data_IF_621356915584
#
_entry.id   IF_621356915584
#
_cell.length_a   1.000
_cell.length_b   1.000
_cell.length_c   1.000
_cell.angle_alpha   90.00
_cell.angle_beta   90.00
_cell.angle_gamma   90.00
#
_symmetry.space_group_name_H-M   'P 1'
#
loop_
_entity.id
_entity.type
_entity.pdbx_description
1 polymer ?
#
# COMPACT_ATOMS: atom_id res chain seq x y z
N UNK A 1 17.84 -2.88 -1.16
CA UNK A 1 16.85 -1.81 -0.31
C UNK A 1 16.13 -2.91 0.78
N UNK A 2 16.30 -2.09 2.02
CA UNK A 2 15.89 -3.10 3.22
C UNK A 2 14.60 -3.27 3.43
N UNK A 3 13.99 -4.15 3.44
CA UNK A 3 12.54 -4.47 3.86
C UNK A 3 12.14 -5.00 5.17
N UNK A 4 11.42 -4.34 5.93
CA UNK A 4 10.76 -5.77 7.06
C UNK A 4 9.61 -6.01 6.28
N UNK A 5 9.18 -7.47 6.89
CA UNK A 5 8.22 -7.67 6.67
C UNK A 5 7.49 -8.26 8.18
N UNK A 6 6.83 -7.81 8.17
CA UNK A 6 5.41 -7.96 9.64
C UNK A 6 4.35 -9.68 8.92
N UNK A 7 5.02 -10.36 10.54
CA UNK A 7 4.42 -11.35 10.55
C UNK A 7 3.42 -11.61 11.08
N UNK A 8 1.77 -11.14 11.12
CA UNK A 8 1.06 -11.10 12.35
C UNK A 8 0.07 -12.02 12.74
N UNK A 9 0.93 -13.52 12.82
CA UNK A 9 -0.11 -14.71 12.59
C UNK A 9 -0.53 -14.86 13.91
N UNK A 10 -0.35 -14.30 15.10
CA UNK A 10 -0.90 -13.85 16.71
C UNK A 10 -1.03 -12.49 16.45
N UNK A 11 -1.08 -12.17 15.85
CA UNK A 11 -2.02 -9.86 15.59
C UNK A 11 -0.83 -9.26 15.82
N UNK A 12 -1.07 -8.15 16.41
CA UNK A 12 0.07 -7.19 16.57
C UNK A 12 -0.15 -6.40 17.56
N UNK A 13 0.72 -5.53 18.14
CA UNK A 13 0.68 -4.29 19.02
C UNK A 13 1.50 -3.58 19.50
N UNK A 14 1.76 -2.46 19.54
CA UNK A 14 2.63 -1.17 19.92
C UNK A 14 3.47 -1.61 20.71
N UNK A 15 3.57 -2.39 21.61
CA UNK A 15 4.57 -3.38 22.68
C UNK A 15 5.42 -4.10 21.91
N UNK A 16 4.46 -4.89 21.13
CA UNK A 16 4.86 -6.13 20.13
C UNK A 16 5.74 -5.86 19.12
N UNK A 17 5.10 -4.22 18.66
CA UNK A 17 6.42 -3.75 17.58
C UNK A 17 7.27 -3.86 18.08
N UNK A 18 7.35 -2.59 19.02
CA UNK A 18 8.42 -2.53 19.71
C UNK A 18 9.79 -3.50 20.47
N UNK A 19 9.05 -4.62 21.04
CA UNK A 19 9.18 -6.18 21.49
C UNK A 19 10.39 -6.40 19.93
N UNK A 20 9.97 -6.11 19.10
CA UNK A 20 10.42 -7.45 17.55
C UNK A 20 11.36 -6.53 16.95
N UNK A 21 11.22 -4.96 17.11
CA UNK A 21 12.16 -4.18 16.96
C UNK A 21 13.82 -4.55 17.81
N UNK A 22 13.52 -4.44 18.89
CA UNK A 22 14.78 -4.97 20.38
C UNK A 22 15.53 -5.85 19.68
N UNK A 23 14.52 -6.95 19.35
CA UNK A 23 14.88 -8.60 18.94
C UNK A 23 15.30 -8.53 18.20
N UNK A 24 14.88 -7.76 16.94
CA UNK A 24 16.12 -7.65 15.56
C UNK A 24 17.12 -6.91 15.81
N UNK A 25 17.46 -6.61 16.71
CA UNK A 25 18.97 -5.67 16.98
C UNK A 25 18.43 -3.89 16.80
N UNK A 26 17.88 -3.79 17.51
CA UNK A 26 17.38 -2.17 17.87
C UNK A 26 17.68 -2.19 19.41
N UNK A 27 18.32 -0.43 19.38
CA UNK A 27 18.94 -0.34 20.83
C UNK A 27 18.08 0.04 21.65
N UNK A 28 17.57 -0.31 22.70
CA UNK A 28 16.60 0.58 23.53
C UNK A 28 17.36 1.40 23.99
N UNK A 29 18.35 1.90 24.29
CA UNK A 29 19.08 2.82 24.66
C UNK A 29 18.70 3.91 24.07
N UNK A 30 19.04 3.76 22.42
CA UNK A 30 18.88 4.26 21.36
C UNK A 30 17.54 4.65 21.27
N UNK A 31 16.17 3.91 21.62
CA UNK A 31 15.04 4.22 21.85
C UNK A 31 14.30 5.23 22.35
N UNK A 32 15.09 5.03 23.91
CA UNK A 32 14.98 5.69 25.25
C UNK A 32 15.47 7.36 24.88
N UNK A 33 16.37 7.38 24.20
CA UNK A 33 17.28 8.90 23.94
C UNK A 33 16.10 9.16 23.27
N UNK A 34 15.94 8.87 22.22
CA UNK A 34 14.80 9.40 20.75
C UNK A 34 13.73 9.77 21.49
N UNK A 35 12.99 8.73 22.12
CA UNK A 35 11.64 9.15 23.52
C UNK A 35 12.07 10.08 24.35
N UNK A 36 12.49 10.11 24.61
CA UNK A 36 13.44 11.52 26.08
C UNK A 36 13.09 13.21 25.20
N UNK A 37 13.30 13.15 24.22
CA UNK A 37 13.28 14.16 23.03
C UNK A 37 11.97 14.40 22.88
N UNK A 38 10.98 13.65 22.94
CA UNK A 38 9.66 14.55 23.31
C UNK A 38 9.07 15.02 24.08
N UNK A 39 9.66 15.18 25.29
CA UNK A 39 9.41 16.46 26.32
C UNK A 39 8.18 16.04 27.21
N UNK A 40 7.87 14.39 26.98
CA UNK A 40 6.56 14.03 27.79
C UNK A 40 7.24 13.44 29.07
N UNK A 41 6.53 13.93 29.98
CA UNK A 41 7.06 13.23 31.61
C UNK A 41 5.98 11.82 31.66
N UNK A 42 6.91 11.40 32.51
CA UNK A 42 6.33 10.13 33.47
C UNK A 42 5.95 8.97 32.41
N UNK A 43 6.79 8.12 31.83
CA UNK A 43 7.11 7.00 31.29
C UNK A 43 8.22 6.58 31.65
N UNK A 44 8.55 4.95 31.72
CA UNK A 44 9.68 4.50 31.05
C UNK A 44 9.41 2.98 30.45
N UNK A 45 10.68 3.03 29.58
CA UNK A 45 10.70 1.72 28.86
C UNK A 45 11.83 0.77 29.18
N UNK A 46 11.10 -0.38 29.26
CA UNK A 46 12.26 -1.69 29.48
C UNK A 46 12.13 -3.10 28.78
N UNK A 47 12.55 -3.63 28.39
CA UNK A 47 12.91 -4.79 27.30
C UNK A 47 13.47 -6.00 28.14
N UNK A 48 13.09 -7.11 28.11
CA UNK A 48 13.33 -8.54 29.36
C UNK A 48 12.72 -9.62 27.59
N UNK A 49 13.67 -10.66 28.13
CA UNK A 49 13.53 -12.28 27.11
C UNK A 49 12.22 -13.10 27.91
N UNK A 50 11.56 -13.10 27.33
CA UNK A 50 10.09 -13.78 27.74
C UNK A 50 10.19 -15.11 26.93
N UNK A 51 9.29 -15.96 27.13
CA UNK A 51 8.51 -17.56 26.77
C UNK A 51 7.32 -17.22 26.51
N UNK A 52 6.85 -17.56 25.43
CA UNK A 52 5.41 -17.66 24.98
C UNK A 52 5.41 -18.85 24.16
N UNK A 53 4.45 -19.85 24.99
CA UNK A 53 5.14 -20.81 24.27
C UNK A 53 5.79 -21.82 23.85
N UNK A 54 6.95 -21.45 24.81
CA UNK A 54 8.52 -22.29 24.56
C UNK A 54 8.77 -21.31 23.46
N UNK A 55 8.40 -20.28 22.50
CA UNK A 55 9.40 -19.53 21.76
C UNK A 55 9.81 -18.23 22.71
N UNK A 56 11.36 -18.37 22.45
CA UNK A 56 12.07 -16.95 22.77
C UNK A 56 11.54 -15.58 22.35
N UNK A 57 11.04 -14.87 23.07
CA UNK A 57 10.64 -13.10 22.43
C UNK A 57 10.80 -11.88 23.33
N UNK A 58 10.99 -10.86 22.59
CA UNK A 58 11.76 -9.44 23.58
C UNK A 58 10.24 -8.93 23.98
N UNK A 59 10.42 -9.23 24.92
CA UNK A 59 8.70 -7.99 26.07
C UNK A 59 9.27 -6.40 26.22
N UNK A 60 8.91 -5.57 25.83
CA UNK A 60 8.92 -4.28 25.76
C UNK A 60 7.45 -3.82 26.46
N UNK A 61 8.12 -3.46 27.84
CA UNK A 61 7.24 -2.82 28.84
C UNK A 61 7.47 -1.49 29.00
N UNK A 62 5.97 -0.48 28.43
CA UNK A 62 6.01 0.83 28.76
C UNK A 62 5.32 1.33 30.25
N UNK A 63 5.62 1.53 30.98
CA UNK A 63 5.01 1.98 32.59
C UNK A 63 4.68 3.21 32.18
N UNK A 64 3.64 4.03 32.54
CA UNK A 64 3.35 5.37 32.45
C UNK A 64 2.37 5.66 34.16
N UNK A 65 3.15 6.83 34.92
CA UNK A 65 3.14 7.48 36.04
C UNK A 65 1.02 7.98 36.26
N UNK A 66 1.30 8.47 34.96
CA UNK A 66 -0.56 9.01 34.83
C UNK A 66 -1.12 8.57 33.50
N UNK A 67 -2.48 7.65 33.80
CA UNK A 67 -3.15 7.07 32.53
C UNK A 67 -4.44 7.83 32.02
N UNK A 68 -4.78 8.74 33.19
CA UNK A 68 -6.10 9.64 33.11
C UNK A 68 -5.20 10.99 32.19
N UNK A 69 -4.69 11.18 31.89
CA UNK A 69 -4.72 12.30 30.44
C UNK A 69 -4.30 12.07 29.28
N UNK A 70 -5.92 12.01 28.61
CA UNK A 70 -5.96 11.93 27.33
C UNK A 70 -5.52 12.87 26.33
N UNK A 71 -4.96 12.90 25.54
CA UNK A 71 -4.28 14.26 24.59
C UNK A 71 -5.48 14.16 23.36
N UNK A 72 -5.16 14.94 22.93
CA UNK A 72 -6.52 15.70 21.61
C UNK A 72 -5.13 15.14 20.88
N UNK A 73 -6.02 14.98 19.59
CA UNK A 73 -4.98 14.81 18.45
C UNK A 73 -3.84 15.67 17.50
N UNK A 74 -4.07 17.13 17.98
CA UNK A 74 -3.44 18.23 17.80
C UNK A 74 -2.57 18.44 19.20
N UNK A 75 -2.66 17.96 20.50
CA UNK A 75 -1.21 18.17 21.36
C UNK A 75 -0.18 17.18 20.88
N UNK A 76 -0.74 15.72 20.53
CA UNK A 76 0.41 14.73 20.26
C UNK A 76 0.93 15.11 18.62
N UNK A 77 0.22 15.44 17.54
CA UNK A 77 1.14 16.21 16.54
C UNK A 77 2.24 17.66 16.98
N UNK A 78 1.45 18.69 17.76
CA UNK A 78 2.59 19.35 18.20
C UNK A 78 3.86 18.76 18.75
N UNK A 79 3.26 17.88 19.74
CA UNK A 79 4.56 17.21 20.33
C UNK A 79 5.62 16.85 19.63
N UNK A 80 5.01 16.19 18.92
CA UNK A 80 6.09 15.04 17.72
C UNK A 80 6.63 16.68 16.50
N UNK A 81 5.31 17.17 16.40
CA UNK A 81 6.32 18.67 15.49
C UNK A 81 7.53 19.07 16.01
N UNK A 82 7.58 19.79 17.39
CA UNK A 82 8.33 20.28 18.06
C UNK A 82 10.00 19.45 18.68
N UNK A 83 9.42 18.31 18.28
CA UNK A 83 10.98 17.20 18.71
C UNK A 83 11.86 17.53 17.97
N UNK A 84 13.07 17.18 18.27
CA UNK A 84 14.46 17.01 17.90
C UNK A 84 14.09 15.71 17.14
N UNK A 85 13.55 14.77 17.09
CA UNK A 85 13.31 13.78 16.12
C UNK A 85 13.10 13.89 14.57
N UNK A 86 13.65 13.17 13.72
CA UNK A 86 14.02 13.30 12.16
C UNK A 86 12.48 13.38 11.63
N UNK A 87 12.90 14.37 9.99
CA UNK A 87 11.67 15.00 9.57
C UNK A 87 11.11 13.24 9.02
N UNK A 88 11.58 12.29 8.82
CA UNK A 88 11.25 10.85 8.85
C UNK A 88 10.57 10.57 9.73
N UNK A 89 11.25 10.28 10.83
CA UNK A 89 10.24 9.62 12.15
C UNK A 89 9.31 10.81 12.34
N UNK A 90 9.25 11.64 12.49
CA UNK A 90 8.39 12.99 12.49
C UNK A 90 6.97 12.52 11.65
N UNK A 91 7.52 12.51 10.28
CA UNK A 91 6.54 12.10 9.08
C UNK A 91 5.70 10.48 9.34
N UNK A 92 6.22 9.53 9.84
CA UNK A 92 5.58 8.61 9.76
C UNK A 92 4.62 8.40 10.76
N UNK A 93 5.94 8.68 12.25
CA UNK A 93 4.47 9.10 13.85
C UNK A 93 3.07 10.04 13.21
N UNK A 94 3.44 10.85 12.70
CA UNK A 94 2.52 11.96 12.11
C UNK A 94 1.02 11.01 11.68
N UNK A 95 1.80 10.45 10.52
CA UNK A 95 0.89 9.40 9.70
C UNK A 95 -0.20 8.23 10.47
N UNK A 96 0.43 7.97 11.10
CA UNK A 96 0.07 6.74 12.24
C UNK A 96 -0.92 7.21 13.29
N UNK A 97 -0.69 8.67 13.64
CA UNK A 97 -1.52 9.15 14.40
C UNK A 97 -2.85 9.63 13.84
N UNK A 98 -2.88 10.36 12.39
CA UNK A 98 -3.98 10.76 12.07
C UNK A 98 -4.58 9.60 11.32
N UNK A 99 -3.82 8.55 10.97
CA UNK A 99 -4.90 7.51 10.73
C UNK A 99 -6.03 6.88 11.45
N UNK A 100 -5.00 7.16 12.69
CA UNK A 100 -5.52 6.67 14.14
C UNK A 100 -7.10 7.20 14.81
N UNK A 101 -6.14 8.45 14.37
CA UNK A 101 -7.50 9.46 14.65
C UNK A 101 -8.76 9.41 13.71
N UNK A 102 -9.00 9.30 12.50
CA UNK A 102 -9.53 9.22 11.22
C UNK A 102 -10.23 8.08 11.90
N UNK A 103 -9.79 7.14 12.04
CA UNK A 103 -10.78 5.54 12.51
C UNK A 103 -11.32 5.59 13.79
N UNK A 104 -10.80 6.35 14.59
CA UNK A 104 -11.61 6.75 15.97
C UNK A 104 -13.21 8.07 15.87
N UNK A 105 -12.39 9.01 14.84
CA UNK A 105 -13.26 10.06 14.52
C UNK A 105 -14.65 9.52 13.51
N UNK A 106 -14.35 8.49 12.66
CA UNK A 106 -15.58 8.18 11.65
C UNK A 106 -16.80 6.59 13.11
N UNK A 107 -15.94 6.07 13.97
CA UNK A 107 -16.43 5.47 14.33
C UNK A 107 -17.21 6.48 15.69
N UNK A 108 -17.06 7.13 16.18
CA UNK A 108 -17.75 8.29 17.07
C UNK A 108 -18.51 9.45 15.63
N UNK A 109 -18.88 9.05 14.62
CA UNK A 109 -19.10 10.39 14.25
C UNK A 109 -18.90 11.37 14.13
N UNK A 110 -17.51 12.01 14.84
CA UNK A 110 -17.37 13.36 14.76
C UNK A 110 -16.12 13.79 13.97
N UNK A 111 -15.98 15.27 13.79
CA UNK A 111 -15.02 15.69 13.06
C UNK A 111 -13.77 15.43 13.77
N UNK A 112 -12.54 15.25 12.83
CA UNK A 112 -11.00 14.69 12.99
C UNK A 112 -10.56 15.71 14.16
N UNK A 113 -10.75 16.86 14.59
CA UNK A 113 -10.55 18.05 15.08
C UNK A 113 -11.04 18.04 16.03
N UNK A 114 -12.21 17.17 16.69
CA UNK A 114 -12.78 17.24 17.55
C UNK A 114 -12.86 15.75 18.55
N UNK A 115 -11.61 14.66 18.06
CA UNK A 115 -11.83 13.79 18.66
C UNK A 115 -11.16 13.83 20.00
N UNK A 116 -11.16 13.35 20.90
CA UNK A 116 -10.09 13.02 21.84
C UNK A 116 -10.47 11.50 22.43
N UNK A 117 -8.87 10.81 22.42
CA UNK A 117 -8.70 9.97 22.22
C UNK A 117 -9.08 9.05 23.79
N UNK A 118 -9.78 8.06 23.89
CA UNK A 118 -9.97 7.49 24.94
C UNK A 118 -9.30 6.23 25.42
N UNK A 119 -8.75 5.11 24.37
CA UNK A 119 -7.81 4.19 24.47
C UNK A 119 -6.43 4.44 23.66
N UNK A 120 -6.08 5.24 23.15
CA UNK A 120 -4.77 5.41 22.17
C UNK A 120 -4.31 6.96 23.01
N UNK A 121 -4.66 7.79 23.53
CA UNK A 121 -4.49 8.91 23.68
C UNK A 121 -3.40 9.19 25.07
N UNK A 122 -3.31 8.16 25.46
CA UNK A 122 -2.22 7.82 26.62
C UNK A 122 -0.71 8.08 26.10
N UNK A 123 0.36 8.33 26.89
CA UNK A 123 1.65 8.07 26.72
C UNK A 123 2.16 6.97 26.53
N UNK A 124 1.70 5.78 26.76
CA UNK A 124 2.28 4.75 26.02
C UNK A 124 2.03 4.65 24.61
N UNK A 125 0.67 4.76 24.29
CA UNK A 125 0.52 5.06 22.75
C UNK A 125 1.50 6.09 21.87
N UNK A 126 1.54 6.74 22.63
CA UNK A 126 2.60 8.06 22.35
C UNK A 126 4.39 7.42 22.02
N UNK A 127 4.95 6.58 23.09
CA UNK A 127 6.06 5.61 23.46
C UNK A 127 5.86 4.39 22.14
N UNK A 128 4.69 4.06 22.23
CA UNK A 128 4.82 2.85 21.29
C UNK A 128 5.06 3.12 19.69
N UNK A 129 4.26 3.74 19.41
CA UNK A 129 4.26 4.90 17.73
C UNK A 129 5.47 5.25 17.57
N UNK A 130 6.06 6.28 18.40
CA UNK A 130 7.17 7.15 18.20
C UNK A 130 8.34 6.13 18.21
N UNK A 131 8.54 5.43 19.15
CA UNK A 131 9.30 4.45 19.36
C UNK A 131 9.87 3.33 18.26
N UNK A 132 8.24 2.76 17.74
CA UNK A 132 8.14 2.14 16.52
C UNK A 132 8.91 2.89 15.16
N UNK A 133 9.05 4.03 14.95
CA UNK A 133 8.86 4.80 14.12
C UNK A 133 10.56 5.34 14.21
N UNK A 134 11.19 5.13 15.56
CA UNK A 134 12.47 5.34 15.21
C UNK A 134 13.59 4.10 15.27
N UNK A 135 13.27 3.17 15.86
CA UNK A 135 13.28 1.54 15.76
C UNK A 135 13.54 1.33 14.15
N UNK A 136 12.22 2.09 13.21
CA UNK A 136 12.32 1.73 11.58
C UNK A 136 13.63 2.31 11.18
N UNK A 137 14.26 3.73 11.55
CA UNK A 137 14.72 4.86 11.01
C UNK A 137 16.64 4.04 11.73
N UNK A 138 16.91 3.23 13.00
CA UNK A 138 17.45 2.85 13.68
C UNK A 138 18.01 1.50 12.89
N UNK A 139 17.18 0.59 12.40
CA UNK A 139 17.56 -0.40 11.68
C UNK A 139 17.77 -0.15 9.83
N UNK A 140 17.31 0.92 9.91
CA UNK A 140 17.90 1.69 7.90
C UNK A 140 16.64 0.82 7.27
N UNK A 141 15.12 0.64 7.82
CA UNK A 141 14.28 0.48 6.95
C UNK A 141 13.34 1.10 6.04
N UNK A 142 14.09 0.79 4.78
CA UNK A 142 13.01 1.57 3.67
C UNK A 142 12.18 1.20 2.62
N UNK A 143 11.32 -0.17 3.41
CA UNK A 143 9.76 -0.70 2.81
C UNK A 143 9.93 -1.44 4.26
N UNK A 144 8.48 -1.79 3.63
CA UNK A 144 7.54 -2.47 5.01
C UNK A 144 6.79 -3.08 4.19
N UNK A 145 6.47 -4.11 4.54
CA UNK A 145 5.18 -5.59 3.85
C UNK A 145 4.75 -6.23 5.42
N UNK A 146 3.90 -6.44 5.15
CA UNK A 146 2.64 -7.40 6.14
C UNK A 146 1.76 -8.42 5.95
N UNK A 147 2.07 -9.18 6.39
CA UNK A 147 1.01 -10.81 6.18
C UNK A 147 -0.39 -10.18 6.32
N UNK A 148 -1.01 -11.40 5.87
CA UNK A 148 -2.48 -10.73 6.50
C UNK A 148 -2.71 -11.03 7.65
N UNK A 149 -3.44 -10.01 8.64
CA UNK A 149 -3.52 -9.84 10.07
C UNK A 149 -4.67 -10.93 10.66
N UNK A 150 -4.25 -11.79 11.84
CA UNK A 150 -4.67 -12.06 12.68
C UNK A 150 -5.70 -11.76 13.61
N UNK A 151 -6.85 -11.46 13.48
CA UNK A 151 -7.28 -10.36 14.01
C UNK A 151 -8.35 -11.03 16.00
N UNK A 152 -7.87 -12.02 15.82
CA UNK A 152 -8.38 -12.67 16.86
C UNK A 152 -10.37 -13.02 16.77
N UNK A 153 -10.58 -12.85 17.77
CA UNK A 153 -12.64 -12.88 17.99
C UNK A 153 -12.60 -12.89 19.26
N UNK A 154 -14.01 -13.10 19.85
CA UNK A 154 -14.87 -12.75 20.94
C UNK A 154 -15.41 -11.61 21.29
N UNK A 155 -15.14 -11.10 21.98
CA UNK A 155 -15.54 -9.58 22.53
C UNK A 155 -14.04 -9.25 23.14
N UNK A 156 -14.08 -7.85 23.92
CA UNK A 156 -13.23 -7.33 25.06
C UNK A 156 -14.06 -6.13 25.34
N UNK A 157 -13.12 -6.02 26.78
CA UNK A 157 -13.83 -4.95 27.70
C UNK A 157 -13.19 -3.77 27.20
N UNK A 158 -13.65 -2.60 27.18
CA UNK A 158 -13.23 -1.44 26.34
C UNK A 158 -13.44 -0.23 27.12
N UNK A 159 -13.22 0.76 27.33
CA UNK A 159 -13.91 2.33 27.66
C UNK A 159 -15.46 2.54 27.54
N UNK A 160 -15.80 2.02 26.37
CA UNK A 160 -17.03 2.03 25.81
C UNK A 160 -17.93 0.96 26.32
N UNK A 161 -17.37 -0.22 27.19
CA UNK A 161 -18.27 -1.38 27.74
C UNK A 161 -17.79 -2.45 26.78
N UNK A 162 -18.42 -3.44 26.84
CA UNK A 162 -18.19 -4.91 26.13
C UNK A 162 -18.99 -4.46 24.63
N UNK A 163 -17.35 -4.53 23.97
CA UNK A 163 -17.06 -4.64 21.93
C UNK A 163 -16.44 -5.96 21.47
N UNK A 164 -16.93 -6.36 20.20
CA UNK A 164 -16.75 -7.34 19.46
C UNK A 164 -15.20 -7.36 18.87
N UNK A 165 -14.59 -7.90 18.53
CA UNK A 165 -13.28 -7.79 18.61
C UNK A 165 -12.83 -7.97 17.13
N UNK A 166 -12.54 -7.44 16.01
CA UNK A 166 -11.86 -6.40 16.31
C UNK A 166 -12.46 -5.28 16.56
N UNK A 167 -11.88 -4.32 17.69
CA UNK A 167 -12.78 -3.00 18.17
C UNK A 167 -12.70 -2.47 16.72
N UNK A 168 -13.76 -1.41 16.95
CA UNK A 168 -14.49 -0.89 16.19
C UNK A 168 -13.58 0.52 15.14
N UNK A 169 -12.32 0.82 15.77
CA UNK A 169 -11.77 1.68 15.68
C UNK A 169 -10.09 0.47 14.55
N UNK A 170 -10.01 -0.03 15.19
CA UNK A 170 -9.54 -1.39 14.86
C UNK A 170 -9.87 -2.09 13.31
N UNK A 171 -11.72 -2.61 13.38
CA UNK A 171 -12.23 -2.65 12.23
C UNK A 171 -12.21 -1.69 11.31
N UNK A 172 -11.78 -0.31 11.35
CA UNK A 172 -11.95 0.59 10.70
C UNK A 172 -10.30 1.04 9.72
N UNK A 173 -9.20 0.99 10.56
CA UNK A 173 -8.29 0.96 10.36
C UNK A 173 -7.90 -0.64 9.15
N UNK A 174 -8.46 -1.49 9.26
CA UNK A 174 -8.44 -2.98 8.77
C UNK A 174 -9.19 -2.72 7.72
N UNK A 175 -9.81 -1.91 7.45
CA UNK A 175 -10.54 -2.24 6.16
C UNK A 175 -9.72 -1.78 4.53
N UNK A 176 -10.04 -2.62 3.50
CA UNK A 176 -9.50 -3.06 2.39
C UNK A 176 -8.43 -3.66 2.80
N UNK A 177 -8.20 -4.45 3.86
CA UNK A 177 -6.80 -4.94 4.51
C UNK A 177 -7.29 -6.53 4.13
N UNK A 178 -6.33 -7.56 4.15
CA UNK A 178 -6.68 -9.03 4.45
C UNK A 178 -7.23 -9.52 5.77
N UNK A 179 -7.55 -9.80 6.22
CA UNK A 179 -8.13 -10.43 7.98
C UNK A 179 -8.26 -11.86 7.89
N UNK A 180 -7.86 -12.33 9.24
CA UNK A 180 -8.36 -13.68 9.45
C UNK A 180 -8.85 -13.35 10.95
N UNK A 181 -9.10 -15.03 11.19
CA UNK A 181 -9.35 -15.35 12.87
C UNK A 181 -9.26 -16.45 12.93
N UNK A 182 -8.26 -17.01 13.68
CA UNK A 182 -7.91 -18.53 13.86
C UNK A 182 -8.58 -19.27 14.90
N UNK A 183 -9.80 -18.54 15.57
CA UNK A 183 -10.50 -19.52 16.38
C UNK A 183 -10.15 -19.23 18.31
N UNK A 184 -8.86 -18.32 18.51
CA UNK A 184 -8.65 -17.22 19.73
C UNK A 184 -9.94 -16.25 19.99
N UNK A 185 -10.58 -16.37 20.74
CA UNK A 185 -11.20 -15.39 21.37
C UNK A 185 -10.64 -14.24 22.38
N UNK A 186 -9.62 -13.97 21.66
CA UNK A 186 -9.28 -12.25 22.51
C UNK A 186 -8.83 -11.40 21.10
N UNK A 187 -8.29 -9.84 21.56
CA UNK A 187 -8.29 -9.06 20.93
C UNK A 187 -6.57 -9.81 20.27
N UNK A 188 -6.32 -9.78 18.84
CA UNK A 188 -5.10 -9.81 18.82
C UNK A 188 -4.22 -8.64 17.60
N UNK A 189 -5.19 -7.97 17.73
CA UNK A 189 -4.39 -6.93 16.67
C UNK A 189 -5.25 -5.59 17.51
N UNK A 190 -4.25 -4.57 17.66
CA UNK A 190 -4.79 -3.67 18.75
C UNK A 190 -4.77 -2.16 18.10
N UNK A 191 -5.56 -0.96 18.31
CA UNK A 191 -5.69 -0.18 17.04
C UNK A 191 -4.15 0.18 17.08
N UNK A 192 -3.55 0.25 18.00
CA UNK A 192 -1.84 1.04 17.93
C UNK A 192 -1.27 0.01 16.80
N UNK A 193 -1.47 -0.89 17.01
CA UNK A 193 -0.45 -2.42 15.80
C UNK A 193 -0.86 -2.27 14.46
N UNK A 194 -2.70 -1.97 14.76
CA UNK A 194 -3.24 -1.75 13.30
C UNK A 194 -3.11 -0.35 12.70
N UNK A 195 -3.28 0.59 13.20
CA UNK A 195 -2.33 1.70 12.87
C UNK A 195 -0.70 1.94 12.11
N UNK A 196 0.13 1.33 12.88
CA UNK A 196 1.25 1.20 12.89
C UNK A 196 1.39 0.51 11.19
N UNK A 197 1.16 -0.64 11.30
CA UNK A 197 1.35 -1.57 10.25
C UNK A 197 0.13 -1.04 8.78
N UNK A 198 -1.14 -0.55 8.87
CA UNK A 198 -1.64 -0.14 7.94
C UNK A 198 -1.44 1.24 7.20
N UNK A 199 -0.31 1.79 7.92
CA UNK A 199 0.22 3.22 7.61
C UNK A 199 1.58 3.06 6.93
N UNK A 200 2.82 2.40 7.60
CA UNK A 200 4.01 2.15 7.07
C UNK A 200 3.53 0.93 5.97
N UNK A 201 2.79 -0.09 5.92
CA UNK A 201 2.75 -0.98 4.82
C UNK A 201 2.17 -0.66 3.58
N UNK A 202 2.87 -0.55 2.39
CA UNK A 202 2.07 -0.51 1.03
C UNK A 202 1.44 -2.19 1.02
N UNK A 203 2.33 -3.09 1.34
CA UNK A 203 1.70 -4.74 0.54
C UNK A 203 1.36 -5.30 1.55
N UNK A 204 0.38 -6.17 1.40
CA UNK A 204 -0.22 -7.21 2.43
C UNK A 204 -0.38 -8.28 1.44
N UNK A 205 0.34 -9.27 2.02
CA UNK A 205 0.36 -10.74 1.65
C UNK A 205 1.35 -11.62 2.22
N UNK A 206 1.82 -12.93 1.29
CA UNK A 206 3.14 -13.63 1.65
C UNK A 206 4.26 -12.45 1.96
N UNK A 207 5.33 -13.38 2.88
CA UNK A 207 6.62 -12.28 2.43
C UNK A 207 6.46 -12.64 1.10
N UNK A 208 7.55 -11.37 0.46
CA UNK A 208 7.80 -11.11 -0.80
C UNK A 208 9.64 -11.81 -0.53
N UNK A 209 10.32 -11.62 -1.65
CA UNK A 209 11.48 -12.40 -1.89
C UNK A 209 12.52 -11.52 -1.32
N UNK A 210 13.54 -12.44 -0.53
CA UNK A 210 14.28 -10.81 0.21
C UNK A 210 15.46 -12.56 0.72
N UNK A 211 16.55 -11.30 1.18
CA UNK A 211 17.38 -12.26 1.91
C UNK A 211 17.32 -11.90 3.57
N UNK A 212 16.79 -12.90 4.86
CA UNK A 212 16.55 -12.12 5.76
C UNK A 212 18.36 -12.00 6.01
N UNK A 213 18.25 -10.77 7.23
CA UNK A 213 19.44 -10.78 7.72
C UNK A 213 19.61 -10.32 9.27
N UNK A 214 18.14 -10.13 9.93
CA UNK A 214 17.61 -10.13 11.09
C UNK A 214 15.89 -10.39 11.50
N UNK A 215 16.04 -11.46 12.48
CA UNK A 215 14.56 -11.61 12.68
C UNK A 215 14.35 -11.06 14.70
N UNK A 216 13.28 -10.57 14.62
CA UNK A 216 12.76 -10.32 15.98
C UNK A 216 11.14 -10.70 16.41
N UNK A 217 11.37 -11.18 17.29
CA UNK A 217 10.02 -11.53 18.00
C UNK A 217 9.56 -10.97 18.71
N UNK A 218 8.43 -10.38 18.90
CA UNK A 218 8.10 -9.14 20.50
C UNK A 218 6.61 -9.47 21.17
N UNK A 219 6.93 -10.06 22.26
CA UNK A 219 5.75 -11.19 22.78
C UNK A 219 4.95 -9.94 22.81
N UNK A 220 4.12 -10.08 23.30
CA UNK A 220 2.29 -9.25 24.05
C UNK A 220 2.36 -9.98 25.28
N UNK A 221 1.95 -8.82 26.05
CA UNK A 221 1.52 -9.52 27.62
C UNK A 221 0.70 -10.47 27.90
N UNK A 222 -0.46 -10.70 26.87
CA UNK A 222 -1.49 -11.94 27.17
C UNK A 222 -0.90 -13.04 27.12
N UNK A 223 -1.14 -14.08 27.88
CA UNK A 223 -0.81 -15.69 27.06
C UNK A 223 -2.22 -16.35 26.50
N UNK A 224 -1.79 -17.03 25.81
CA UNK A 224 -2.28 -17.39 24.55
C UNK A 224 -2.46 -19.40 24.74
N UNK A 225 -3.80 -19.84 24.61
CA UNK A 225 -3.62 -21.33 24.92
C UNK A 225 -3.46 -21.82 23.15
N UNK A 226 -2.19 -22.80 22.98
CA UNK A 226 -2.21 -23.52 21.71
C UNK A 226 -1.14 -22.46 20.94
N UNK A 227 -0.73 -21.35 21.12
CA UNK A 227 -0.22 -20.35 20.42
C UNK A 227 0.79 -19.30 21.32
N UNK A 228 2.14 -19.01 19.95
CA UNK A 228 2.60 -17.79 21.09
C UNK A 228 2.06 -16.40 20.70
N UNK A 229 2.00 -15.75 21.59
CA UNK A 229 1.50 -14.46 21.34
C UNK A 229 2.69 -13.56 21.16
N UNK A 230 3.25 -13.71 19.72
CA UNK A 230 4.40 -13.02 19.55
C UNK A 230 3.97 -12.22 17.71
N UNK A 231 4.03 -10.99 17.68
CA UNK A 231 5.06 -10.82 16.08
C UNK A 231 5.54 -11.22 16.23
N UNK A 232 5.99 -11.41 14.87
CA UNK A 232 7.58 -11.56 14.00
C UNK A 232 7.97 -10.94 13.16
N UNK A 233 8.97 -9.96 13.07
CA UNK A 233 9.46 -9.05 12.09
C UNK A 233 10.57 -9.56 11.02
N UNK A 234 10.79 -9.55 10.05
CA UNK A 234 11.52 -10.40 9.39
C UNK A 234 12.68 -9.41 8.73
N UNK A 235 13.80 -9.04 8.79
CA UNK A 235 14.25 -7.95 8.06
C UNK A 235 15.67 -8.06 6.67
N UNK A 236 15.68 -7.64 6.28
CA UNK A 236 16.59 -8.32 4.96
C UNK A 236 16.56 -7.52 3.91
N UNK A 237 17.27 -7.60 2.98
CA UNK A 237 17.19 -7.08 1.90
C UNK A 237 16.67 -8.47 0.17
N UNK A 238 15.76 -6.84 -0.26
CA UNK A 238 15.20 -7.56 -1.68
C UNK A 238 16.03 -7.26 -2.73
N UNK A 239 15.81 -8.57 -3.36
CA UNK A 239 16.95 -8.39 -4.69
C UNK A 239 16.40 -8.05 -5.53
N UNK A 240 14.79 -7.48 -5.42
CA UNK A 240 14.33 -6.29 -6.55
C UNK A 240 15.17 -5.02 -6.87
N UNK A 241 15.90 -4.51 -7.76
CA UNK A 241 15.81 -4.11 -8.29
C UNK A 241 14.02 -3.32 -8.78
N UNK A 242 13.79 -2.93 -7.69
CA UNK A 242 12.46 -2.50 -8.30
C UNK A 242 12.36 -1.87 -9.48
N UNK A 243 12.18 -1.87 -10.67
CA UNK A 243 11.68 -0.92 -11.65
C UNK A 243 10.24 -0.50 -11.38
N UNK A 244 10.37 0.60 -10.24
CA UNK A 244 9.07 1.46 -9.86
C UNK A 244 8.13 0.84 -11.14
N UNK A 245 7.35 0.39 -10.35
CA UNK A 245 5.94 0.04 -11.17
C UNK A 245 4.82 -0.59 -10.22
N UNK A 246 3.75 -0.53 -11.44
CA UNK A 246 2.43 -0.61 -10.25
C UNK A 246 2.31 -2.56 -10.65
N UNK A 247 2.31 -3.00 -10.33
CA UNK A 247 1.83 -4.50 -10.40
C UNK A 247 0.39 -4.51 -10.28
N UNK A 248 -0.62 -4.67 -11.46
CA UNK A 248 -2.28 -4.61 -11.64
C UNK A 248 -2.50 -5.70 -12.00
N UNK A 249 -3.71 -6.58 -11.51
CA UNK A 249 -4.47 -7.41 -12.73
C UNK A 249 -5.18 -6.66 -13.20
N UNK A 250 -5.21 -7.46 -14.58
CA UNK A 250 -6.36 -6.90 -15.82
C UNK A 250 -6.60 -8.48 -15.98
N UNK A 251 -7.98 -7.86 -17.30
CA UNK A 251 -8.59 -8.97 -17.08
C UNK A 251 -8.19 -9.16 -19.00
N UNK A 252 -8.01 -10.20 -19.71
CA UNK A 252 -7.79 -10.33 -21.17
C UNK A 252 -9.07 -11.10 -21.78
N UNK A 253 -9.78 -10.58 -22.43
CA UNK A 253 -10.86 -11.05 -23.31
C UNK A 253 -10.57 -11.39 -24.35
N UNK A 254 -10.69 -12.91 -25.36
CA UNK A 254 -10.45 -13.07 -26.50
C UNK A 254 -11.18 -14.16 -27.40
N UNK A 255 -11.50 -13.13 -28.65
CA UNK A 255 -12.75 -14.27 -29.70
C UNK A 255 -11.74 -14.40 -30.87
N UNK A 256 -12.41 -15.48 -31.38
CA UNK A 256 -11.82 -15.70 -32.75
C UNK A 256 -12.63 -15.77 -34.02
N UNK A 257 -12.62 -14.89 -34.84
CA UNK A 257 -13.50 -14.18 -36.10
C UNK A 257 -12.91 -14.95 -37.29
N UNK A 258 -13.70 -15.81 -38.04
CA UNK A 258 -13.01 -15.76 -39.26
C UNK A 258 -14.34 -16.02 -40.49
N UNK A 259 -15.24 -15.29 -39.95
CA UNK A 259 -16.47 -14.71 -40.80
C UNK A 259 -16.92 -12.87 -40.70
N UNK A 260 -16.29 -12.55 -39.81
CA UNK A 260 -16.40 -10.93 -39.94
C UNK A 260 -15.83 -10.02 -41.01
N UNK A 261 -16.95 -8.92 -41.30
CA UNK A 261 -16.46 -8.54 -42.40
C UNK A 261 -15.00 -7.31 -41.43
N UNK A 262 -13.57 -7.20 -42.78
CA UNK A 262 -12.57 -6.42 -41.88
C UNK A 262 -12.86 -4.90 -41.52
N UNK A 263 -14.03 -4.22 -42.57
CA UNK A 263 -14.29 -3.01 -42.20
C UNK A 263 -14.80 -2.73 -41.08
N UNK A 264 -15.73 -3.88 -39.67
CA UNK A 264 -15.93 -3.27 -38.86
C UNK A 264 -14.66 -3.68 -37.51
N UNK A 265 -13.93 -3.75 -37.96
CA UNK A 265 -12.41 -4.18 -36.86
C UNK A 265 -12.18 -3.15 -36.51
N UNK A 266 -12.15 -1.68 -37.62
CA UNK A 266 -11.69 -0.68 -37.20
C UNK A 266 -13.08 0.21 -35.91
N UNK A 267 -14.06 0.46 -36.31
CA UNK A 267 -15.38 0.97 -35.70
C UNK A 267 -15.40 0.16 -34.40
N UNK A 268 -14.52 -0.94 -34.45
CA UNK A 268 -15.20 -2.16 -32.75
C UNK A 268 -13.80 -1.32 -32.09
N UNK A 269 -12.37 -1.39 -32.32
CA UNK A 269 -10.99 -1.20 -31.87
C UNK A 269 -11.63 0.26 -31.14
N UNK A 270 -11.95 1.52 -32.00
CA UNK A 270 -12.62 2.60 -30.83
C UNK A 270 -13.41 2.57 -30.00
N UNK A 271 -14.76 1.63 -30.55
CA UNK A 271 -16.00 1.57 -29.31
C UNK A 271 -15.15 1.21 -28.34
N UNK A 272 -14.43 -0.49 -28.18
CA UNK A 272 -14.14 -1.00 -27.12
C UNK A 272 -12.97 0.47 -26.30
N UNK A 273 -12.23 1.01 -26.96
CA UNK A 273 -11.34 1.75 -26.39
C UNK A 273 -12.41 2.94 -25.31
N UNK A 274 -13.29 3.48 -26.10
CA UNK A 274 -14.47 4.14 -25.32
C UNK A 274 -15.19 4.24 -24.74
N UNK A 275 -15.44 2.66 -24.45
CA UNK A 275 -15.98 2.02 -23.73
C UNK A 275 -14.99 1.45 -22.35
N UNK A 276 -13.38 1.70 -22.28
CA UNK A 276 -12.85 1.92 -21.19
C UNK A 276 -11.85 0.55 -21.35
N UNK A 277 -12.27 -0.33 -22.60
CA UNK A 277 -10.59 -0.99 -22.85
C UNK A 277 -9.05 -0.46 -22.76
N UNK A 278 -8.15 -1.19 -22.07
CA UNK A 278 -6.62 -0.53 -21.36
C UNK A 278 -5.98 -0.64 -23.05
N UNK A 279 -6.71 -1.45 -23.76
CA UNK A 279 -6.17 -1.84 -25.05
C UNK A 279 -6.69 -2.72 -25.57
N UNK A 280 -6.59 -2.54 -27.01
CA UNK A 280 -7.10 -3.68 -27.93
C UNK A 280 -6.47 -3.52 -29.16
N UNK A 281 -6.64 -5.22 -29.79
CA UNK A 281 -5.95 -5.66 -30.96
C UNK A 281 -6.26 -6.78 -31.83
N UNK A 282 -5.75 -6.73 -32.48
CA UNK A 282 -6.13 -7.87 -33.38
C UNK A 282 -4.67 -8.75 -34.07
N UNK A 283 -4.96 -9.85 -34.07
CA UNK A 283 -4.15 -11.01 -34.54
C UNK A 283 -4.57 -11.54 -35.60
N UNK A 284 -3.68 -12.14 -36.59
CA UNK A 284 -4.07 -13.18 -38.04
C UNK A 284 -3.86 -14.06 -37.30
N UNK A 285 -4.63 -15.27 -37.51
CA UNK A 285 -4.49 -16.63 -37.22
C UNK A 285 -5.18 -17.73 -38.65
N UNK A 286 -4.84 -18.69 -38.10
CA UNK A 286 -5.35 -19.72 -38.87
C UNK A 286 -5.87 -20.68 -38.21
N UNK A 287 -7.49 -20.43 -39.11
CA UNK A 287 -8.31 -21.84 -37.96
C UNK A 287 -9.01 -23.15 -38.39
N UNK A 288 -9.22 -23.78 -37.75
CA UNK A 288 -9.85 -25.16 -38.17
C UNK A 288 -10.45 -24.62 -40.00
N UNK A 289 -10.38 -25.92 -40.42
CA UNK A 289 -10.65 -26.07 -41.95
C UNK A 289 -10.04 -25.13 -42.99
N UNK A 290 -9.07 -24.90 -42.50
CA UNK A 290 -7.89 -24.03 -43.16
C UNK A 290 -8.49 -22.95 -43.51
N UNK A 291 -9.09 -21.76 -42.58
CA UNK A 291 -9.90 -20.64 -42.77
C UNK A 291 -8.74 -19.69 -41.74
N UNK A 292 -8.83 -18.57 -43.08
CA UNK A 292 -7.97 -17.29 -42.31
C UNK A 292 -8.52 -17.08 -41.56
N UNK A 293 -8.50 -16.21 -40.24
CA UNK A 293 -9.15 -15.43 -39.20
C UNK A 293 -8.44 -14.52 -38.00
N UNK A 294 -9.62 -14.16 -37.68
CA UNK A 294 -8.44 -12.82 -36.88
C UNK A 294 -8.64 -13.40 -35.04
N UNK A 295 -7.69 -13.11 -34.04
CA UNK A 295 -8.18 -13.38 -33.05
C UNK A 295 -8.15 -11.92 -32.55
N UNK A 296 -9.02 -11.70 -31.65
CA UNK A 296 -9.59 -10.52 -31.06
C UNK A 296 -8.82 -10.00 -29.53
N UNK A 297 -8.23 -9.67 -29.08
CA UNK A 297 -7.59 -9.31 -27.96
C UNK A 297 -8.36 -8.04 -27.36
N UNK A 298 -8.65 -7.96 -26.18
CA UNK A 298 -9.35 -6.97 -25.18
C UNK A 298 -8.28 -7.07 -23.96
N UNK A 299 -7.68 -6.34 -23.54
CA UNK A 299 -7.44 -5.94 -21.91
C UNK A 299 -8.17 -4.74 -20.97
N UNK A 300 -8.40 -5.25 -20.38
CA UNK A 300 -9.73 -4.47 -19.63
C UNK A 300 -9.27 -4.58 -17.74
N UNK A 301 -9.82 -3.44 -17.11
CA UNK A 301 -9.63 -3.70 -15.95
C UNK A 301 -10.75 -5.00 -15.30
N UNK A 302 -10.00 -5.62 -14.21
CA UNK A 302 -11.77 -6.84 -14.10
C UNK A 302 -12.86 -6.27 -13.89
N UNK A 303 -13.26 -5.14 -13.11
CA UNK A 303 -14.74 -4.76 -13.01
C UNK A 303 -15.28 -4.50 -14.12
N UNK A 304 -14.95 -4.12 -15.47
CA UNK A 304 -15.36 -3.83 -17.10
C UNK A 304 -15.03 -5.33 -17.52
N UNK A 305 -14.99 -6.12 -17.37
CA UNK A 305 -15.06 -7.57 -18.21
C UNK A 305 -15.91 -7.61 -18.56
N UNK A 306 -17.40 -7.64 -17.84
CA UNK A 306 -19.15 -8.00 -18.05
C UNK A 306 -19.43 -6.73 -19.14
N UNK A 307 -19.06 -5.62 -19.20
CA UNK A 307 -19.32 -4.71 -20.23
C UNK A 307 -18.73 -5.00 -21.34
N UNK A 308 -17.64 -5.01 -21.40
CA UNK A 308 -16.92 -5.24 -21.92
C UNK A 308 -17.07 -6.88 -23.86
N UNK A 309 -17.34 -7.72 -22.45
CA UNK A 309 -17.77 -9.07 -23.34
C UNK A 309 -19.08 -9.03 -24.08
N UNK A 310 -20.25 -7.81 -23.36
CA UNK A 310 -21.14 -7.48 -23.96
C UNK A 310 -21.17 -6.96 -25.39
N UNK A 311 -20.06 -6.18 -25.13
CA UNK A 311 -19.84 -5.04 -26.19
C UNK A 311 -19.24 -6.02 -27.42
N UNK A 312 -18.09 -7.40 -27.36
CA UNK A 312 -17.52 -7.79 -28.06
C UNK A 312 -18.71 -8.94 -29.00
N UNK A 313 -19.97 -9.78 -27.81
CA UNK A 313 -20.99 -9.79 -28.52
C UNK A 313 -22.04 -9.17 -29.18
N UNK A 314 -22.25 -7.86 -29.25
CA UNK A 314 -22.97 -7.19 -29.70
C UNK A 314 -22.39 -6.59 -31.52
N UNK A 315 -21.21 -6.68 -31.09
CA UNK A 315 -20.17 -5.70 -32.25
C UNK A 315 -19.35 -6.40 -33.30
N UNK A 316 -19.63 -8.08 -32.53
CA UNK A 316 -18.89 -9.09 -33.96
C UNK A 316 -19.43 -10.45 -34.03
N UNK A 317 -19.25 -11.53 -34.72
CA UNK A 317 -20.22 -11.99 -35.23
C UNK A 317 -19.64 -13.23 -34.07
N UNK A 318 -19.16 -13.22 -33.27
CA UNK A 318 -18.69 -14.18 -32.56
C UNK A 318 -19.48 -14.74 -31.75
N UNK A 319 -19.74 -16.23 -31.44
CA UNK A 319 -20.78 -17.00 -30.70
C UNK A 319 -19.87 -17.16 -29.32
N UNK A 320 -18.73 -16.96 -29.21
CA UNK A 320 -18.00 -17.21 -27.91
C UNK A 320 -16.26 -16.25 -27.63
N UNK A 321 -16.91 -16.28 -26.77
CA UNK A 321 -15.32 -15.57 -25.77
C UNK A 321 -15.04 -16.20 -24.67
N UNK A 322 -13.30 -16.03 -24.50
CA UNK A 322 -12.63 -16.86 -23.19
C UNK A 322 -12.12 -15.50 -22.80
N UNK A 323 -12.09 -15.53 -21.23
CA UNK A 323 -11.44 -14.63 -20.71
C UNK A 323 -10.45 -14.93 -19.51
N UNK A 324 -9.49 -14.68 -19.33
CA UNK A 324 -8.45 -14.62 -17.96
C UNK A 324 -7.96 -13.84 -17.23
N UNK A 325 -7.00 -13.68 -16.08
CA UNK A 325 -6.83 -12.90 -15.36
C UNK A 325 -4.93 -13.03 -16.06
N UNK A 326 -4.78 -11.78 -15.85
CA UNK A 326 -3.18 -11.55 -15.89
C UNK A 326 -2.63 -10.44 -15.20
N UNK A 327 -1.27 -10.43 -14.92
CA UNK A 327 -0.66 -9.60 -14.28
C UNK A 327 0.29 -8.80 -15.15
N UNK A 328 -0.18 -7.63 -15.27
CA UNK A 328 0.18 -6.13 -16.11
C UNK A 328 1.39 -5.58 -14.61
N UNK A 329 2.28 -5.12 -15.08
CA UNK A 329 3.58 -4.35 -14.93
C UNK A 329 3.85 -2.71 -15.21
N UNK A 330 3.29 -1.81 -15.15
CA UNK A 330 3.25 -0.12 -15.24
C UNK A 330 4.62 0.19 -15.00
N UNK A 331 5.00 0.80 -15.98
CA UNK A 331 5.87 2.09 -15.12
C UNK A 331 5.27 3.32 -14.62
N UNK A 332 5.63 3.95 -14.20
CA UNK A 332 4.91 5.11 -13.46
C UNK A 332 4.92 5.99 -14.40
N UNK A 333 3.45 6.59 -14.60
CA UNK A 333 3.83 7.89 -16.17
C UNK A 333 3.72 9.13 -15.36
N UNK A 334 3.94 10.20 -15.65
CA UNK A 334 3.41 11.42 -15.34
C UNK A 334 3.29 12.50 -16.92
N UNK A 335 2.59 13.44 -17.19
CA UNK A 335 2.71 14.02 -18.00
C UNK A 335 2.94 15.66 -18.02
N UNK A 336 3.90 15.69 -18.64
CA UNK A 336 3.86 17.38 -19.00
C UNK A 336 3.85 18.06 -19.64
N UNK A 337 3.49 19.20 -19.94
CA UNK A 337 2.96 20.29 -21.03
C UNK A 337 4.12 20.85 -21.56
N UNK A 338 4.69 21.04 -22.61
CA UNK A 338 5.62 21.76 -23.45
C UNK A 338 5.29 22.51 -24.32
N UNK A 339 5.30 23.62 -24.18
CA UNK A 339 4.71 24.87 -25.38
C UNK A 339 5.90 25.04 -26.84
N UNK A 340 5.48 24.05 -27.98
CA UNK A 340 6.24 24.49 -29.57
C UNK A 340 6.20 25.90 -29.87
N UNK A 341 6.75 26.10 -31.04
CA UNK A 341 6.59 26.98 -31.80
C UNK A 341 5.41 26.42 -32.61
N UNK A 342 5.12 25.34 -32.64
CA UNK A 342 3.56 24.99 -33.09
C UNK A 342 2.26 24.90 -32.76
N UNK A 343 2.72 24.72 -31.29
CA UNK A 343 1.98 25.25 -30.25
C UNK A 343 1.80 23.94 -29.02
N UNK A 344 1.13 23.71 -27.69
CA UNK A 344 1.50 23.12 -26.46
C UNK A 344 1.30 21.88 -26.87
N UNK A 345 2.01 21.06 -26.71
CA UNK A 345 2.41 19.19 -27.01
C UNK A 345 2.25 18.59 -25.17
N UNK A 346 1.46 17.51 -25.29
CA UNK A 346 1.76 17.15 -23.70
C UNK A 346 2.55 15.92 -23.79
N UNK A 347 3.77 15.77 -23.06
CA UNK A 347 5.01 14.50 -22.97
C UNK A 347 4.72 13.64 -22.01
N UNK A 348 4.03 12.20 -22.37
CA UNK A 348 4.46 11.30 -21.66
C UNK A 348 5.49 11.43 -21.14
N UNK A 349 5.92 11.12 -19.91
CA UNK A 349 7.61 10.76 -19.32
C UNK A 349 7.53 9.14 -18.31
N UNK A 350 8.14 8.42 -18.65
CA UNK A 350 8.21 7.66 -16.79
C UNK A 350 9.93 7.50 -16.59
N UNK A 351 9.56 7.49 -15.16
CA UNK A 351 10.78 7.20 -14.37
C UNK A 351 11.17 5.73 -13.59
N UNK A 352 12.28 6.05 -13.96
CA UNK A 352 12.92 4.73 -13.19
C UNK A 352 13.68 4.96 -11.95
N UNK A 353 13.77 4.93 -10.84
CA UNK A 353 14.44 5.31 -9.13
C UNK A 353 15.14 6.47 -9.86
N UNK A 354 14.16 7.61 -10.36
CA UNK A 354 14.21 9.05 -10.21
C UNK A 354 15.28 9.57 -11.36
N UNK A 355 14.80 8.85 -12.11
CA UNK A 355 16.07 8.91 -13.75
C UNK A 355 15.07 9.14 -14.96
N UNK A 356 14.66 9.88 -15.38
CA UNK A 356 13.78 9.78 -16.68
C UNK A 356 14.32 8.81 -17.73
N UNK A 357 13.20 7.64 -18.07
CA UNK A 357 13.79 6.39 -18.34
C UNK A 357 13.17 6.28 -20.17
N UNK A 358 11.85 6.87 -20.19
CA UNK A 358 11.02 7.25 -21.60
C UNK A 358 10.40 8.75 -21.64
N UNK A 359 10.30 9.31 -22.84
CA UNK A 359 9.99 10.37 -23.22
C UNK A 359 8.86 10.31 -24.73
N UNK A 360 7.93 10.35 -24.40
CA UNK A 360 6.98 10.37 -25.48
C UNK A 360 6.25 11.42 -25.60
N UNK A 361 5.84 12.34 -26.49
CA UNK A 361 5.21 13.06 -26.94
C UNK A 361 3.67 12.86 -27.27
N UNK A 362 2.88 12.82 -26.73
CA UNK A 362 1.60 12.97 -27.17
C UNK A 362 0.99 12.70 -28.72
N UNK A 363 0.82 11.34 -29.22
CA UNK A 363 0.29 11.40 -30.41
C UNK A 363 -0.74 12.43 -31.40
N UNK A 364 -1.79 12.32 -30.98
CA UNK A 364 -3.32 12.88 -30.96
C UNK A 364 -2.97 14.87 -30.77
N UNK A 365 -1.87 15.10 -29.57
CA UNK A 365 -1.86 16.42 -30.32
C UNK A 365 -0.60 16.93 -31.28
N UNK A 366 0.28 16.17 -31.63
CA UNK A 366 1.08 16.18 -32.45
C UNK A 366 0.56 16.15 -33.87
N UNK A 367 -0.49 15.02 -34.49
CA UNK A 367 -1.43 15.16 -35.26
C UNK A 367 -2.32 16.41 -35.70
N UNK A 368 -2.78 16.67 -34.60
CA UNK A 368 -3.74 17.62 -34.68
C UNK A 368 -2.82 19.03 -34.86
N UNK A 369 -1.45 19.33 -34.05
CA UNK A 369 -0.50 20.51 -34.59
C UNK A 369 -0.37 20.23 -35.90
N UNK A 370 0.13 19.20 -36.72
CA UNK A 370 0.99 18.90 -37.96
C UNK A 370 -0.53 18.99 -38.85
N UNK A 371 -1.55 18.52 -38.77
CA UNK A 371 -2.79 18.98 -39.66
C UNK A 371 -3.38 20.49 -39.57
N UNK A 372 -3.12 21.20 -38.66
CA UNK A 372 -3.28 22.54 -38.34
C UNK A 372 -2.03 23.59 -38.79
N UNK A 373 -1.01 22.76 -38.64
CA UNK A 373 0.24 24.09 -39.54
C UNK A 373 0.49 23.29 -41.02
N UNK A 374 0.22 22.55 -41.37
CA UNK A 374 0.28 21.77 -42.70
C UNK A 374 1.79 21.81 -42.66
N UNK A 375 2.44 20.73 -41.76
CA UNK A 375 3.63 20.72 -41.64
C UNK A 375 3.76 18.87 -41.28
N UNK A 376 5.04 18.56 -41.71
CA UNK A 376 4.61 17.21 -41.58
C UNK A 376 5.07 16.73 -39.75
N UNK A 377 4.31 15.76 -39.62
CA UNK A 377 3.94 15.15 -38.13
C UNK A 377 5.15 15.08 -37.47
N UNK A 378 6.48 14.26 -38.09
CA UNK A 378 7.70 14.04 -37.70
C UNK A 378 8.23 15.26 -37.17
N UNK A 379 8.43 17.18 -37.79
CA UNK A 379 8.89 17.72 -37.34
C UNK A 379 7.90 18.45 -36.12
N UNK A 380 6.95 18.08 -35.69
CA UNK A 380 6.09 18.43 -34.60
C UNK A 380 6.96 17.21 -33.49
N UNK A 381 7.07 15.88 -33.46
CA UNK A 381 7.17 15.33 -32.87
C UNK A 381 8.59 15.83 -32.18
N UNK A 382 9.52 15.37 -33.22
CA UNK A 382 10.75 16.50 -32.97
C UNK A 382 11.17 17.51 -31.99
N UNK A 383 10.45 18.44 -32.62
CA UNK A 383 10.50 20.17 -31.67
C UNK A 383 9.78 19.80 -30.39
N UNK A 384 9.03 18.93 -30.24
CA UNK A 384 8.33 18.64 -28.68
C UNK A 384 9.60 18.49 -28.05
N UNK A 385 10.20 17.36 -28.71
CA UNK A 385 11.15 16.29 -27.95
C UNK A 385 12.69 17.70 -27.58
N UNK A 386 12.62 18.20 -28.60
CA UNK A 386 13.76 19.55 -28.33
C UNK A 386 13.30 20.70 -27.60
N UNK A 387 12.09 20.86 -27.25
CA UNK A 387 11.55 21.79 -26.41
C UNK A 387 11.58 21.04 -25.17
N UNK A 388 11.64 19.72 -24.96
CA UNK A 388 11.64 19.21 -23.43
C UNK A 388 12.67 19.44 -22.74
N UNK A 389 13.75 19.43 -23.82
CA UNK A 389 15.22 18.88 -23.40
C UNK A 389 15.83 20.05 -22.77
N UNK A 390 15.26 21.36 -23.37
CA UNK A 390 15.53 22.62 -22.79
C UNK A 390 14.76 22.88 -21.43
N UNK A 391 13.81 22.35 -20.80
CA UNK A 391 13.01 22.84 -19.91
C UNK A 391 13.53 21.92 -18.78
#
# INVERSE_FOLDING_TARGET
>A
MKLAYFDCFSGISGDMTLGALVDAGCDLGLLRSGLAGLQVPGWTISGEKVWKNGMAATFVRVTTEDQSKHRSLSAILEIIGKSPLSDEVKKNATGIFRKLGEAEAAVHDVPLEKIHFHEVGAVDAIVDIVGACIGFEALRIDKFACSALNVGGGTAKMAHGVLPVPAPATAKLLQGKPTYSNGVQKELVTPTGAAIVTTVCNDFGPQPPMSVSAIGYGAGSADLEGQPNVVRIMIGETSEKVIAGFDEEIAVIEANLDDMNPQIYGYFLEKALAAGALDVYTTPVQMKKSRPGTLLTLLCKPSDTNALMSLVFAETTTLGARTYRAQRRTLPRETVNVHTQYGDVHIKLSRVNGSIRHVAPEYEDCRKLAAERNVPLQQVIQEALRSFERM
#
